data_IF_775493002253
#
_entry.id   IF_775493002253
#
_cell.length_a   1.000
_cell.length_b   1.000
_cell.length_c   1.000
_cell.angle_alpha   90.00
_cell.angle_beta   90.00
_cell.angle_gamma   90.00
#
_symmetry.space_group_name_H-M   'P 1'
#
loop_
_entity.id
_entity.type
_entity.pdbx_description
1 polymer ?
#
# COMPACT_ATOMS: atom_id res chain seq x y z
N UNK A 1 19.31 16.21 3.11
CA UNK A 1 18.42 16.43 4.11
C UNK A 1 17.29 15.00 4.54
N UNK A 2 17.21 14.81 5.39
CA UNK A 2 16.02 13.44 5.79
C UNK A 2 15.15 13.59 5.26
N UNK A 3 14.32 14.80 5.21
CA UNK A 3 13.31 14.83 4.54
C UNK A 3 13.18 14.58 2.81
N UNK A 4 14.33 15.06 2.13
CA UNK A 4 14.61 14.55 0.96
C UNK A 4 14.74 12.60 0.68
N UNK A 5 15.73 12.32 1.75
CA UNK A 5 15.75 10.77 1.76
C UNK A 5 13.94 9.98 1.71
N UNK A 6 13.47 10.84 2.47
CA UNK A 6 11.87 9.93 2.84
C UNK A 6 11.16 10.20 1.60
N UNK A 7 11.12 11.66 0.79
CA UNK A 7 10.39 11.65 -0.45
C UNK A 7 10.98 10.93 -1.47
N UNK A 8 12.03 11.02 -1.81
CA UNK A 8 12.74 9.87 -2.39
C UNK A 8 12.39 8.37 -2.14
N UNK A 9 12.27 7.96 -1.00
CA UNK A 9 12.10 6.31 -0.97
C UNK A 9 10.83 6.20 -1.15
N UNK A 10 10.01 7.03 -0.60
CA UNK A 10 8.20 7.03 -0.42
C UNK A 10 7.68 6.78 -1.49
N UNK A 11 8.26 7.80 -2.71
CA UNK A 11 8.04 8.16 -4.34
C UNK A 11 8.61 6.81 -5.02
N UNK A 12 9.82 6.36 -4.81
CA UNK A 12 10.27 4.70 -5.21
C UNK A 12 9.69 3.58 -4.64
N UNK A 13 8.84 3.63 -4.03
CA UNK A 13 7.95 2.98 -3.33
C UNK A 13 6.92 2.92 -3.96
N UNK A 14 6.09 3.94 -4.36
CA UNK A 14 5.08 4.28 -4.91
C UNK A 14 5.04 3.62 -6.38
N UNK A 15 5.95 4.17 -7.20
CA UNK A 15 6.40 3.70 -8.03
C UNK A 15 6.10 2.46 -8.82
N UNK A 16 7.06 1.76 -7.81
CA UNK A 16 6.93 -0.14 -7.84
C UNK A 16 5.57 -0.30 -7.66
N UNK A 17 4.84 0.09 -6.26
CA UNK A 17 3.41 -0.52 -6.62
C UNK A 17 2.42 -0.38 -7.70
N UNK A 18 2.70 1.00 -8.40
CA UNK A 18 2.11 1.77 -9.36
C UNK A 18 2.10 0.44 -10.82
N UNK A 19 3.47 0.24 -10.86
CA UNK A 19 3.84 -0.56 -12.11
C UNK A 19 3.60 -1.93 -12.33
N UNK A 20 3.62 -2.54 -11.01
CA UNK A 20 3.34 -3.80 -10.69
C UNK A 20 1.29 -4.09 -10.54
N UNK A 21 0.47 -3.03 -10.03
CA UNK A 21 -0.39 -2.99 -10.49
C UNK A 21 -1.18 -2.60 -11.66
N UNK A 22 -0.05 -1.98 -12.89
CA UNK A 22 -0.56 -1.90 -14.00
C UNK A 22 -0.22 -3.51 -14.64
N UNK A 23 0.86 -4.48 -14.35
CA UNK A 23 1.51 -5.73 -14.55
C UNK A 23 0.10 -6.26 -14.30
N UNK A 24 -0.17 -6.47 -13.18
CA UNK A 24 -1.63 -7.33 -12.87
C UNK A 24 -2.46 -7.16 -13.39
N UNK A 25 -3.20 -6.17 -13.73
CA UNK A 25 -4.35 -5.83 -14.43
C UNK A 25 -3.78 -6.54 -15.77
N UNK A 26 -2.72 -6.10 -17.12
CA UNK A 26 -2.04 -6.99 -17.85
C UNK A 26 -2.10 -8.47 -17.71
N UNK A 27 -1.84 -9.05 -16.55
CA UNK A 27 -1.90 -10.74 -16.59
C UNK A 27 -3.30 -10.92 -16.58
N UNK A 28 -4.27 -10.55 -15.58
CA UNK A 28 -5.64 -11.03 -15.50
C UNK A 28 -6.46 -10.61 -17.02
N UNK A 29 -6.09 -9.68 -17.53
CA UNK A 29 -6.73 -9.43 -19.32
C UNK A 29 -6.06 -10.64 -19.88
N UNK A 30 -4.80 -11.09 -19.60
CA UNK A 30 -4.16 -12.08 -20.84
C UNK A 30 -4.49 -13.62 -20.24
N UNK A 31 -5.51 -13.60 -19.03
CA UNK A 31 -6.04 -15.03 -18.27
C UNK A 31 -4.74 -15.62 -17.62
N UNK A 32 -3.80 -15.35 -17.24
CA UNK A 32 -2.15 -15.47 -17.05
C UNK A 32 -2.38 -15.72 -15.53
N UNK A 33 -3.32 -17.04 -14.94
CA UNK A 33 -3.29 -16.75 -13.70
C UNK A 33 -1.97 -17.03 -12.64
N UNK A 34 -0.97 -17.83 -13.59
CA UNK A 34 0.51 -17.73 -12.91
C UNK A 34 1.06 -16.92 -12.43
N UNK A 35 1.43 -15.90 -13.56
CA UNK A 35 1.64 -14.80 -13.63
C UNK A 35 0.97 -13.28 -12.64
N UNK A 36 -0.24 -13.73 -12.62
CA UNK A 36 -1.27 -12.39 -11.56
C UNK A 36 -0.89 -13.20 -10.54
N UNK A 37 -1.17 -14.96 -10.00
CA UNK A 37 -0.17 -15.09 -8.50
C UNK A 37 1.21 -14.10 -8.04
N UNK A 38 2.23 -14.05 -8.77
CA UNK A 38 3.29 -13.65 -8.40
C UNK A 38 3.56 -12.09 -8.19
N UNK A 39 3.12 -11.53 -9.11
CA UNK A 39 2.46 -9.73 -9.13
C UNK A 39 1.54 -9.62 -7.30
N UNK A 40 0.40 -10.43 -7.30
CA UNK A 40 -0.22 -9.94 -6.09
C UNK A 40 0.83 -10.49 -4.96
N UNK A 41 1.49 -11.19 -4.97
CA UNK A 41 2.63 -11.90 -3.84
C UNK A 41 3.44 -10.82 -3.52
N UNK A 42 4.19 -10.47 -4.83
CA UNK A 42 5.21 -9.07 -4.91
C UNK A 42 4.54 -7.76 -4.08
N UNK A 43 3.65 -7.67 -4.72
CA UNK A 43 2.84 -6.06 -4.37
C UNK A 43 2.46 -6.25 -2.40
N UNK A 44 1.70 -7.98 -2.18
CA UNK A 44 1.79 -8.07 -0.59
C UNK A 44 3.01 -7.46 0.25
N UNK A 45 4.46 -8.33 -0.45
CA UNK A 45 5.63 -8.16 0.28
C UNK A 45 5.55 -6.97 0.18
N UNK A 46 6.20 -5.87 -0.98
CA UNK A 46 6.28 -4.52 -0.91
C UNK A 46 5.09 -3.74 -0.23
N UNK A 47 3.98 -3.51 0.01
CA UNK A 47 2.94 -2.74 0.62
C UNK A 47 3.08 -3.29 2.07
N UNK A 48 3.25 -4.33 2.28
CA UNK A 48 2.95 -5.07 4.27
C UNK A 48 3.88 -3.78 5.04
N UNK A 49 5.30 -3.47 4.62
CA UNK A 49 6.49 -2.89 5.26
C UNK A 49 5.53 -0.85 4.91
N UNK A 50 5.13 -0.81 3.98
CA UNK A 50 4.75 0.35 3.45
C UNK A 50 3.82 0.88 3.99
N UNK A 51 2.65 -0.38 4.24
CA UNK A 51 1.22 0.24 5.13
C UNK A 51 1.71 0.75 6.71
N UNK A 52 2.89 -0.21 7.31
CA UNK A 52 2.75 -0.40 8.03
C UNK A 52 3.38 0.88 8.95
N UNK A 53 4.69 1.44 8.07
CA UNK A 53 4.91 2.48 9.00
C UNK A 53 4.53 3.85 8.96
N UNK A 54 3.40 3.89 7.45
CA UNK A 54 2.35 4.94 7.07
C UNK A 54 1.50 5.07 8.63
N UNK A 55 1.16 4.07 9.04
CA UNK A 55 -0.23 4.10 9.78
C UNK A 55 0.98 3.83 11.30
N UNK A 56 1.30 3.67 11.60
CA UNK A 56 2.42 4.02 12.73
C UNK A 56 3.00 4.94 13.11
N UNK A 57 3.71 5.35 11.98
CA UNK A 57 4.21 6.94 12.04
C UNK A 57 4.49 8.26 11.06
N UNK A 58 3.67 7.78 9.66
CA UNK A 58 3.60 8.71 8.83
C UNK A 58 2.77 9.60 9.47
N UNK A 59 1.51 8.94 9.52
CA UNK A 59 0.37 9.09 9.74
C UNK A 59 -0.27 9.85 11.44
N UNK A 60 0.41 9.31 12.22
CA UNK A 60 0.24 10.00 13.92
C UNK A 60 1.02 11.45 13.40
N UNK A 61 2.39 11.47 12.53
CA UNK A 61 3.30 12.64 12.72
C UNK A 61 2.18 13.89 11.68
N UNK A 62 1.44 13.43 11.38
CA UNK A 62 0.37 14.91 10.04
C UNK A 62 -0.32 15.26 10.98
N UNK A 63 -0.89 14.55 11.84
CA UNK A 63 -2.33 15.06 12.67
C UNK A 63 -2.14 16.29 13.02
N UNK A 64 -0.91 16.62 13.29
CA UNK A 64 -0.94 18.51 13.81
C UNK A 64 -1.10 19.08 12.44
N UNK A 65 -0.74 18.41 11.01
CA UNK A 65 -1.02 19.44 9.37
C UNK A 65 -2.62 19.29 9.80
N UNK A 66 -3.26 17.68 9.24
CA UNK A 66 -4.33 17.81 8.68
C UNK A 66 -5.97 17.11 9.37
N UNK A 67 -5.01 16.98 10.82
CA UNK A 67 -6.15 17.12 12.06
C UNK A 67 -6.95 15.73 11.62
N UNK A 68 -7.17 15.02 12.89
CA UNK A 68 -7.74 13.86 12.67
C UNK A 68 -8.67 13.22 12.21
N UNK A 69 -9.17 13.66 11.98
CA UNK A 69 -10.16 13.55 10.99
C UNK A 69 -10.15 12.91 9.39
N UNK A 70 -9.18 13.61 9.06
CA UNK A 70 -8.42 13.62 7.54
C UNK A 70 -7.10 11.99 7.79
N UNK A 71 -6.99 11.81 9.05
CA UNK A 71 -5.81 11.05 8.90
C UNK A 71 -6.88 9.83 9.37
N UNK A 72 -8.06 9.75 10.02
CA UNK A 72 -8.87 8.62 9.74
C UNK A 72 -9.46 8.31 8.57
N UNK A 73 -9.61 9.40 7.43
CA UNK A 73 -9.79 8.94 6.04
C UNK A 73 -8.61 8.27 5.56
N UNK A 74 -7.38 8.82 5.51
CA UNK A 74 -6.31 8.24 5.02
C UNK A 74 -6.36 6.50 5.44
N UNK A 75 -6.66 6.01 6.84
CA UNK A 75 -6.69 4.84 7.66
C UNK A 75 -7.99 4.17 7.09
N UNK A 76 -8.78 4.91 6.59
CA UNK A 76 -10.43 4.21 5.94
C UNK A 76 -9.91 3.82 4.96
N UNK A 77 -8.96 4.55 3.68
CA UNK A 77 -8.26 3.98 2.49
C UNK A 77 -7.59 2.95 2.74
N UNK A 78 -6.73 2.68 3.64
CA UNK A 78 -6.36 1.67 3.81
C UNK A 78 -6.81 0.50 4.14
N UNK A 79 -7.92 0.29 4.65
CA UNK A 79 -8.61 -0.46 4.84
C UNK A 79 -9.67 -1.19 3.47
N UNK A 80 -9.84 -0.32 2.77
CA UNK A 80 -10.68 -0.42 1.47
C UNK A 80 -9.75 -1.16 0.46
N UNK A 81 -8.25 -0.56 0.49
CA UNK A 81 -7.15 -1.10 -0.24
C UNK A 81 -6.53 -2.59 0.05
N UNK A 82 -6.42 -2.88 1.39
CA UNK A 82 -6.44 -4.17 2.26
C UNK A 82 -7.65 -5.06 1.54
N UNK A 83 -9.00 -4.96 2.02
CA UNK A 83 -9.87 -5.39 0.99
C UNK A 83 -9.67 -5.72 -0.24
N UNK A 84 -9.48 -4.80 -1.28
CA UNK A 84 -9.42 -5.13 -2.77
C UNK A 84 -8.13 -6.09 -3.06
N UNK A 85 -6.79 -6.04 -2.20
CA UNK A 85 -5.84 -6.65 -2.19
C UNK A 85 -6.08 -8.29 -2.04
N UNK A 86 -6.99 -8.55 -0.65
CA UNK A 86 -7.80 -9.86 -0.45
C UNK A 86 -8.16 -10.24 -1.37
N UNK A 87 -9.54 -9.74 -2.06
CA UNK A 87 -9.70 -9.89 -3.64
C UNK A 87 -9.38 -10.32 -4.79
N UNK A 88 -8.33 -9.47 -4.65
CA UNK A 88 -6.67 -9.80 -6.03
C UNK A 88 -6.56 -11.02 -5.54
N UNK A 89 -5.79 -11.32 -4.67
CA UNK A 89 -5.54 -12.46 -4.12
C UNK A 89 -6.44 -13.28 -4.53
N UNK A 90 -7.36 -13.66 -4.28
CA UNK A 90 -8.42 -14.70 -4.19
C UNK A 90 -8.95 -14.74 -5.65
N UNK A 91 -8.76 -13.79 -6.40
CA UNK A 91 -9.20 -13.92 -7.85
C UNK A 91 -7.75 -14.52 -8.78
N UNK A 92 -6.47 -14.11 -8.56
CA UNK A 92 -5.68 -14.67 -8.61
C UNK A 92 -5.30 -16.22 -8.51
N UNK A 93 -6.09 -16.82 -7.76
CA UNK A 93 -6.50 -18.12 -7.13
C UNK A 93 -7.00 -18.98 -8.39
N UNK A 94 -8.15 -18.61 -8.80
CA UNK A 94 -9.36 -19.07 -9.71
C UNK A 94 -8.93 -19.34 -11.00
N UNK A 95 -8.99 -20.67 -11.25
CA UNK A 95 -8.73 -21.61 -12.64
C UNK A 95 -9.57 -22.34 -13.28
N UNK A 96 -10.10 -21.67 -13.85
CA UNK A 96 -10.34 -20.90 -14.84
C UNK A 96 -10.74 -19.79 -14.78
N UNK A 97 -9.95 -18.40 -15.06
CA UNK A 97 -9.97 -17.29 -14.98
C UNK A 97 -11.50 -16.77 -16.23
N UNK A 98 -12.70 -16.54 -15.93
CA UNK A 98 -13.53 -16.48 -16.81
C UNK A 98 -13.20 -14.46 -16.89
N UNK A 99 -15.00 -14.08 -18.21
CA UNK A 99 -14.97 -13.00 -17.98
C UNK A 99 -14.96 -11.86 -16.89
N UNK A 100 -16.42 -12.67 -16.13
CA UNK A 100 -16.55 -11.42 -15.04
C UNK A 100 -15.34 -11.37 -13.81
N UNK A 101 -14.79 -12.49 -13.72
CA UNK A 101 -13.46 -12.64 -12.83
C UNK A 101 -12.58 -11.13 -13.25
N UNK A 102 -12.02 -11.05 -14.99
CA UNK A 102 -11.33 -10.32 -14.95
C UNK A 102 -12.01 -9.35 -15.52
N UNK A 103 -13.26 -8.98 -15.30
CA UNK A 103 -13.85 -7.29 -15.40
C UNK A 103 -13.92 -6.97 -13.67
N UNK A 104 -14.09 -8.09 -12.66
CA UNK A 104 -13.84 -7.86 -11.44
C UNK A 104 -12.79 -7.34 -11.12
N UNK A 105 -11.44 -8.09 -10.98
CA UNK A 105 -9.88 -7.38 -10.99
C UNK A 105 -9.30 -6.30 -11.13
N UNK A 106 -9.95 -6.16 -12.89
CA UNK A 106 -9.58 -4.85 -13.58
C UNK A 106 -10.08 -3.61 -12.58
N UNK A 107 -11.88 -3.69 -12.15
CA UNK A 107 -11.96 -2.39 -11.28
C UNK A 107 -11.58 -2.83 -9.91
N UNK A 108 -11.02 -3.52 -9.66
CA UNK A 108 -10.70 -3.50 -8.35
C UNK A 108 -9.25 -2.42 -8.40
N UNK A 109 -7.93 -3.25 -8.99
CA UNK A 109 -6.86 -2.58 -9.47
C UNK A 109 -7.44 -0.74 -9.99
N UNK A 110 -8.51 -0.77 -10.61
CA UNK A 110 -8.41 0.88 -11.15
C UNK A 110 -9.01 1.41 -9.56
N UNK A 111 -9.49 0.94 -8.88
CA UNK A 111 -10.06 1.37 -7.50
C UNK A 111 -8.89 1.72 -6.70
N UNK A 112 -7.76 1.17 -6.38
CA UNK A 112 -6.30 0.93 -5.96
C UNK A 112 -5.62 2.20 -6.21
N UNK A 113 -5.55 2.47 -7.27
CA UNK A 113 -4.79 2.89 -8.04
C UNK A 113 -4.61 4.71 -7.66
N UNK A 114 -5.75 5.27 -7.37
CA UNK A 114 -5.81 6.83 -6.57
C UNK A 114 -5.13 6.99 -5.78
N UNK A 115 -5.47 6.28 -4.93
CA UNK A 115 -4.49 6.05 -3.36
C UNK A 115 -3.02 6.09 -3.73
N UNK A 116 -2.52 5.09 -4.22
CA UNK A 116 -1.13 5.60 -4.64
C UNK A 116 -0.89 6.66 -5.28
N UNK A 117 -1.48 7.27 -6.14
CA UNK A 117 -1.10 8.69 -6.26
C UNK A 117 -1.40 10.01 -5.26
N UNK A 118 -2.77 10.06 -4.58
CA UNK A 118 -3.03 10.34 -3.19
C UNK A 118 -2.17 10.51 -2.12
N UNK A 119 -1.49 9.43 -1.83
CA UNK A 119 -0.72 8.95 -0.64
C UNK A 119 0.83 9.37 -1.04
N UNK A 120 1.47 9.51 -2.12
CA UNK A 120 2.70 10.71 -2.38
C UNK A 120 2.45 12.10 -2.67
N UNK A 121 1.43 12.27 -2.78
CA UNK A 121 1.52 13.99 -1.95
C UNK A 121 1.81 14.20 -0.55
N UNK A 122 1.45 12.92 0.15
CA UNK A 122 2.05 13.56 2.22
C UNK A 122 3.37 13.58 1.76
N UNK A 123 4.14 13.54 0.93
CA UNK A 123 5.61 13.22 0.89
C UNK A 123 6.00 15.17 1.40
N UNK A 124 4.94 16.09 0.74
CA UNK A 124 4.96 17.40 0.41
C UNK A 124 5.10 18.13 2.04
N UNK A 125 4.14 17.28 2.72
CA UNK A 125 3.91 17.36 4.17
C UNK A 125 5.11 17.42 5.23
N UNK A 126 5.37 16.06 4.52
CA UNK A 126 6.49 15.62 5.67
C UNK A 126 8.14 16.58 5.35
N UNK A 127 8.05 17.03 4.27
CA UNK A 127 9.36 18.69 3.67
C UNK A 127 9.02 19.10 5.47
N UNK A 128 7.54 19.30 6.03
CA UNK A 128 7.48 20.52 6.81
C UNK A 128 7.99 20.03 8.27
N UNK A 129 8.18 18.50 8.40
CA UNK A 129 8.21 18.00 9.95
C UNK A 129 9.44 18.35 10.44
N UNK A 130 9.44 18.26 11.82
CA UNK A 130 10.85 18.36 12.51
C UNK A 130 11.71 17.38 12.00
N UNK A 131 12.94 17.29 11.81
CA UNK A 131 13.80 16.28 11.22
C UNK A 131 13.69 15.17 12.24
N UNK A 132 13.50 15.14 13.50
CA UNK A 132 13.54 14.42 14.89
C UNK A 132 12.16 13.07 14.50
N UNK A 133 11.20 14.23 13.75
CA UNK A 133 9.77 13.04 13.51
C UNK A 133 10.10 12.45 12.04
N UNK A 134 11.36 13.44 11.35
CA UNK A 134 11.37 12.47 10.06
C UNK A 134 12.33 11.37 9.61
N UNK A 135 13.69 11.15 10.69
CA UNK A 135 14.37 10.37 11.44
C UNK A 135 13.77 9.28 12.31
N UNK A 136 12.46 9.63 12.89
CA UNK A 136 11.53 8.44 13.67
C UNK A 136 10.71 7.91 12.33
N UNK A 137 10.00 8.42 11.47
CA UNK A 137 9.98 7.51 10.02
C UNK A 137 10.71 6.73 9.68
N UNK A 138 11.77 7.31 9.28
CA UNK A 138 12.42 6.28 8.66
C UNK A 138 12.87 5.31 9.59
N UNK A 139 13.18 4.80 10.75
CA UNK A 139 13.75 4.63 11.51
C UNK A 139 12.28 3.08 11.36
N UNK A 140 11.02 3.66 11.91
CA UNK A 140 10.11 2.90 11.88
C UNK A 140 10.02 2.06 10.12
N UNK A 141 10.24 2.64 9.40
CA UNK A 141 10.07 1.84 8.09
C UNK A 141 11.59 1.20 7.90
N UNK A 142 12.51 1.80 8.59
CA UNK A 142 13.71 0.20 8.65
C UNK A 142 13.55 -0.92 9.72
N UNK A 143 12.48 -0.60 10.43
CA UNK A 143 11.89 -1.87 11.24
C UNK A 143 11.06 -2.50 10.37
N UNK A 144 10.35 -2.02 9.75
CA UNK A 144 8.96 -2.45 9.23
C UNK A 144 9.84 -3.44 7.70
N UNK A 145 10.52 -2.80 7.25
CA UNK A 145 11.30 -3.39 5.96
C UNK A 145 11.96 -4.84 6.57
N UNK A 146 12.81 -4.96 7.41
CA UNK A 146 13.49 -5.66 8.21
C UNK A 146 12.61 -6.58 9.01
N UNK A 147 11.62 -6.91 9.47
CA UNK A 147 10.60 -7.92 9.82
C UNK A 147 10.35 -8.66 8.36
N UNK A 148 10.10 -7.73 7.48
CA UNK A 148 9.05 -8.85 5.71
C UNK A 148 8.12 -9.00 6.09
N UNK A 149 7.48 -8.44 6.89
CA UNK A 149 5.95 -9.30 6.74
C UNK A 149 5.14 -8.90 5.53
N UNK A 150 4.44 -9.65 4.90
CA UNK A 150 3.69 -8.77 3.82
C UNK A 150 2.18 -8.40 4.12
N UNK A 151 1.48 -7.45 3.15
CA UNK A 151 0.20 -7.08 3.40
C UNK A 151 -0.61 -8.33 4.24
N UNK A 152 -0.76 -9.19 3.76
CA UNK A 152 -1.96 -9.85 4.23
C UNK A 152 -1.76 -10.82 6.12
N UNK A 153 -0.43 -10.87 6.21
CA UNK A 153 0.34 -11.61 7.34
C UNK A 153 0.15 -9.97 8.22
N UNK A 154 0.70 -8.86 7.77
CA UNK A 154 0.62 -7.78 8.91
C UNK A 154 -1.00 -6.87 9.23
N UNK A 155 -1.90 -7.62 8.20
CA UNK A 155 -3.78 -7.04 8.34
C UNK A 155 -4.29 -8.21 9.57
N UNK A 156 -3.70 -9.38 9.35
CA UNK A 156 -4.62 -10.18 10.20
C UNK A 156 -3.95 -10.40 11.37
N UNK A 157 -2.66 -10.19 11.53
CA UNK A 157 -2.35 -10.92 12.61
C UNK A 157 -1.75 -9.25 13.62
N UNK A 158 -0.65 -8.36 12.97
CA UNK A 158 -0.11 -7.19 13.69
C UNK A 158 -0.85 -6.21 13.75
N UNK A 159 -1.59 -5.83 12.41
CA UNK A 159 -2.07 -4.62 12.54
C UNK A 159 -2.92 -4.12 13.70
N UNK A 160 -2.88 -2.94 14.56
CA UNK A 160 -3.79 -2.91 15.47
C UNK A 160 -5.18 -2.72 15.48
N UNK A 161 -5.63 -1.66 13.60
CA UNK A 161 -6.81 -1.74 13.49
C UNK A 161 -7.08 -2.64 12.84
N UNK A 162 -8.29 -3.41 13.06
CA UNK A 162 -8.45 -4.31 13.20
C UNK A 162 -9.91 -3.87 11.41
N UNK A 163 -10.05 -4.51 10.15
CA UNK A 163 -10.92 -4.12 9.64
C UNK A 163 -12.03 -5.25 9.83
N UNK A 164 -13.17 -5.13 10.09
CA UNK A 164 -14.47 -6.15 10.22
C UNK A 164 -14.70 -6.44 9.12
#
# INVERSE_FOLDING_TARGET
MLAQEFTQLFREEHRQVRDLLLDLQQAFERRDNTQAQQIVQRIAELTGPHFRYEEESVYPALIGIFGEEYVSKLLSDHDRVIASARRLVALAQTNPLGEAEVQEARALIRSVLPHVSDCDGLSIMVERLPEEQVSGILATRAHALSEGIDLMRWASEVRQRRVN
#
